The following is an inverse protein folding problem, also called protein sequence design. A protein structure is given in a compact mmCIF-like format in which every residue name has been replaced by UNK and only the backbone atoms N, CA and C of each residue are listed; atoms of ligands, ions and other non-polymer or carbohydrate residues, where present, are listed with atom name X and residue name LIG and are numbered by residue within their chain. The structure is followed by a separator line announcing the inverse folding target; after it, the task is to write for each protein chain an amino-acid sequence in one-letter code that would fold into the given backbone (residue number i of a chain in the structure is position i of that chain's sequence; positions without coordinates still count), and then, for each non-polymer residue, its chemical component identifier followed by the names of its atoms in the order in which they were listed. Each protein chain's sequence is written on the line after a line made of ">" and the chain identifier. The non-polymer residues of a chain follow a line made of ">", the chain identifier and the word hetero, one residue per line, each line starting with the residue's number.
data_IF_761766077519
#
_entry.id   IF_761766077519
#
_cell.length_a   1.000
_cell.length_b   1.000
_cell.length_c   1.000
_cell.angle_alpha   90.00
_cell.angle_beta   90.00
_cell.angle_gamma   90.00
#
_symmetry.space_group_name_H-M   'P 1'
#
loop_
_entity.id
_entity.type
_entity.pdbx_description
1 polymer ?
#
# COMPACT_ATOMS: atom_id res chain seq x y z
N UNK A 1 -13.83 -17.75 -0.59
CA UNK A 1 -13.19 -17.60 0.31
C UNK A 1 -11.62 -16.78 -0.74
N UNK A 2 -11.42 -15.81 -0.51
CA UNK A 2 -11.29 -14.44 0.51
C UNK A 2 -11.63 -13.67 0.19
N UNK A 3 -12.28 -12.54 1.19
CA UNK A 3 -12.73 -11.10 0.84
C UNK A 3 -11.49 -10.30 0.20
N UNK A 4 -11.76 -9.18 -0.85
CA UNK A 4 -11.31 -7.46 -0.05
C UNK A 4 -11.94 -6.81 -0.99
N UNK A 5 -13.34 -6.17 -0.50
CA UNK A 5 -14.19 -5.11 -0.77
C UNK A 5 -13.50 -4.53 0.12
N UNK A 6 -13.10 -2.89 -0.13
CA UNK A 6 -12.72 -1.95 1.01
C UNK A 6 -12.37 -0.70 0.46
N UNK A 7 -13.18 0.52 -0.43
CA UNK A 7 -12.87 1.84 -0.09
C UNK A 7 -13.97 2.90 0.27
N UNK A 8 -14.77 3.05 1.19
CA UNK A 8 -15.50 4.02 1.86
C UNK A 8 -14.18 4.04 3.12
N UNK A 9 -13.80 5.74 2.49
CA UNK A 9 -13.20 6.32 3.48
C UNK A 9 -14.36 6.86 4.69
N UNK A 10 -13.88 6.87 5.49
CA UNK A 10 -13.92 8.12 7.43
C UNK A 10 -13.47 7.10 8.02
N UNK A 11 -12.51 8.61 9.12
CA UNK A 11 -12.49 8.68 9.96
C UNK A 11 -11.45 7.84 10.64
N UNK A 12 -9.57 8.69 11.32
CA UNK A 12 -8.87 8.24 11.97
C UNK A 12 -9.55 7.87 13.00
N UNK A 13 -9.13 6.44 13.66
CA UNK A 13 -8.77 6.40 15.01
C UNK A 13 -7.49 5.46 15.07
N UNK A 14 -6.68 5.92 16.05
CA UNK A 14 -5.72 4.75 16.78
C UNK A 14 -6.21 3.43 17.22
N UNK A 15 -5.33 2.14 16.80
CA UNK A 15 -5.35 1.07 17.58
C UNK A 15 -5.09 -0.39 16.72
N UNK A 16 -4.02 -0.83 16.65
CA UNK A 16 -3.47 -2.22 15.81
C UNK A 16 -2.11 -2.35 15.82
N UNK A 17 -1.23 -2.91 16.79
CA UNK A 17 0.05 -3.59 16.33
C UNK A 17 0.03 -4.53 15.57
N UNK A 18 -0.05 -4.19 14.05
CA UNK A 18 -0.22 -4.36 13.16
C UNK A 18 1.52 -4.93 12.78
N UNK A 19 1.94 -5.94 12.80
CA UNK A 19 3.35 -5.83 13.22
C UNK A 19 4.23 -4.90 12.05
N UNK A 20 4.65 -4.07 12.36
CA UNK A 20 5.40 -3.01 11.90
C UNK A 20 6.44 -3.00 11.50
N UNK A 21 6.14 -3.47 9.94
CA UNK A 21 8.09 -4.50 9.12
C UNK A 21 8.73 -2.29 9.66
N UNK A 22 9.66 -3.00 10.04
CA UNK A 22 10.45 -1.73 10.94
C UNK A 22 10.79 -0.75 9.45
N UNK A 23 10.64 0.93 9.79
CA UNK A 23 11.32 1.41 8.89
C UNK A 23 12.81 1.14 8.92
N UNK A 24 13.41 0.05 8.99
CA UNK A 24 14.54 -0.18 8.12
C UNK A 24 14.99 0.20 6.57
N UNK A 25 15.84 0.96 5.91
CA UNK A 25 15.64 1.51 4.45
C UNK A 25 15.93 -0.20 3.98
N UNK A 26 15.75 -1.18 4.51
CA UNK A 26 16.48 -2.38 3.63
C UNK A 26 14.84 -3.47 3.69
N UNK A 27 13.93 -3.25 4.17
CA UNK A 27 12.34 -3.23 4.34
C UNK A 27 11.64 -3.33 3.34
N UNK A 28 11.17 -4.33 2.88
CA UNK A 28 10.50 -4.33 1.64
C UNK A 28 9.20 -3.10 1.62
N UNK A 29 9.13 -2.32 0.99
CA UNK A 29 8.15 -1.12 0.82
C UNK A 29 6.70 -2.12 0.67
N UNK A 30 5.92 -1.78 0.82
CA UNK A 30 4.36 -2.42 1.13
C UNK A 30 3.74 -2.38 -0.47
N UNK A 31 3.22 -3.32 -0.77
CA UNK A 31 2.72 -3.37 -1.96
C UNK A 31 1.61 -2.66 -2.25
N UNK A 32 1.59 -2.29 -3.61
CA UNK A 32 0.83 -0.82 -4.42
C UNK A 32 -0.44 -1.55 -4.35
N UNK A 33 -1.69 -1.24 -4.03
CA UNK A 33 -2.86 -1.71 -4.08
C UNK A 33 -3.64 -1.64 -5.36
N UNK A 34 -4.56 -2.10 -5.97
CA UNK A 34 -5.47 -1.90 -7.11
C UNK A 34 -6.07 -0.67 -7.27
N UNK A 35 -6.80 0.07 -6.37
CA UNK A 35 -6.81 1.34 -5.71
C UNK A 35 -5.40 2.86 -6.74
N UNK A 36 -4.16 1.65 -5.29
CA UNK A 36 -3.50 2.94 -5.78
C UNK A 36 -3.00 2.93 -6.93
N UNK A 37 -2.72 2.23 -8.03
CA UNK A 37 -2.38 1.91 -9.15
C UNK A 37 -3.37 2.52 -10.18
N UNK A 38 -4.67 2.41 -9.77
CA UNK A 38 -5.47 3.39 -10.61
C UNK A 38 -5.53 4.43 -10.80
N UNK A 39 -5.11 4.90 -9.26
CA UNK A 39 -5.04 6.04 -9.32
C UNK A 39 -3.59 6.90 -9.28
N UNK A 40 -2.77 6.39 -9.26
CA UNK A 40 -1.44 6.49 -10.26
C UNK A 40 -1.64 7.09 -11.92
N UNK A 41 -2.54 6.26 -12.27
CA UNK A 41 -2.86 6.28 -13.48
C UNK A 41 -3.70 7.73 -14.18
N UNK A 42 -4.92 7.79 -13.30
CA UNK A 42 -5.56 8.65 -13.45
C UNK A 42 -4.77 10.14 -13.07
N UNK A 43 -3.99 10.01 -12.11
CA UNK A 43 -3.14 11.19 -11.46
C UNK A 43 -2.24 11.88 -12.96
N UNK A 44 -1.88 10.94 -13.37
CA UNK A 44 -0.99 11.12 -14.50
C UNK A 44 -1.79 11.18 -15.86
N UNK A 45 -2.64 10.95 -15.83
CA UNK A 45 -3.47 11.66 -17.03
C UNK A 45 -4.42 12.55 -16.70
N UNK A 46 -4.38 13.20 -15.26
CA UNK A 46 -5.39 14.35 -15.13
C UNK A 46 -4.24 15.82 -15.17
N UNK A 47 -3.05 15.05 -14.79
CA UNK A 47 -1.82 16.09 -14.48
C UNK A 47 -1.47 16.52 -15.88
N UNK A 48 -1.31 15.16 -16.78
CA UNK A 48 -1.10 15.40 -18.55
C UNK A 48 -2.01 16.45 -19.24
N UNK A 49 -3.57 16.52 -18.95
CA UNK A 49 -4.39 17.06 -19.40
C UNK A 49 -4.48 18.55 -18.54
N UNK A 50 -4.18 18.85 -17.40
CA UNK A 50 -4.36 19.86 -16.55
C UNK A 50 -3.14 20.22 -15.90
N UNK A 51 -1.74 20.58 -16.11
CA UNK A 51 -0.91 20.53 -15.18
C UNK A 51 -1.10 21.28 -13.66
N UNK A 52 -2.12 22.20 -14.08
CA UNK A 52 -2.01 23.25 -12.93
C UNK A 52 -3.20 23.11 -11.96
N UNK A 53 -3.77 21.71 -12.19
CA UNK A 53 -4.85 20.75 -10.98
C UNK A 53 -4.64 20.43 -9.69
N UNK A 54 -5.12 21.28 -8.81
CA UNK A 54 -4.29 20.84 -7.27
C UNK A 54 -4.19 19.00 -7.15
N UNK A 55 -3.51 18.46 -6.78
CA UNK A 55 -3.63 16.86 -6.31
C UNK A 55 -4.37 16.80 -5.19
N UNK A 56 -5.38 17.79 -4.20
CA UNK A 56 -6.32 17.37 -3.66
C UNK A 56 -7.75 17.01 -4.38
N UNK A 57 -7.98 18.08 -5.41
CA UNK A 57 -8.89 17.88 -6.37
C UNK A 57 -8.89 16.73 -7.39
N UNK A 58 -8.04 16.44 -7.96
CA UNK A 58 -7.40 14.78 -8.69
C UNK A 58 -7.88 13.72 -7.82
N UNK A 59 -7.44 13.67 -6.31
CA UNK A 59 -7.95 12.39 -5.76
C UNK A 59 -9.31 12.48 -5.50
N UNK A 60 -10.01 13.53 -5.60
CA UNK A 60 -11.41 13.35 -5.19
C UNK A 60 -12.51 12.85 -5.97
N UNK A 61 -11.64 13.08 -7.34
CA UNK A 61 -12.42 13.23 -8.65
C UNK A 61 -12.08 11.14 -8.78
N UNK A 62 -10.77 11.02 -8.53
CA UNK A 62 -9.97 9.50 -8.30
C UNK A 62 -10.76 8.44 -7.78
N UNK A 63 -11.24 8.73 -6.50
CA UNK A 63 -11.92 8.04 -5.19
C UNK A 63 -13.35 8.07 -6.29
N UNK A 64 -13.98 8.81 -6.57
CA UNK A 64 -15.43 8.44 -6.94
C UNK A 64 -15.42 8.08 -8.00
N UNK A 65 -14.59 8.14 -9.29
CA UNK A 65 -14.52 7.32 -10.64
C UNK A 65 -14.07 5.88 -10.29
N UNK A 66 -13.09 5.43 -9.09
CA UNK A 66 -12.88 4.54 -8.33
C UNK A 66 -14.24 3.46 -7.58
N UNK A 67 -15.13 4.18 -6.61
CA UNK A 67 -16.61 3.82 -6.61
C UNK A 67 -17.92 3.74 -8.37
N UNK A 68 -17.40 4.58 -9.49
CA UNK A 68 -18.17 4.49 -10.09
C UNK A 68 -18.01 3.12 -10.92
N UNK A 69 -16.75 2.64 -11.14
CA UNK A 69 -16.52 2.10 -12.56
C UNK A 69 -16.27 0.46 -11.83
N UNK A 70 -16.95 -0.30 -13.15
CA UNK A 70 -17.38 -1.47 -13.24
C UNK A 70 -16.59 -2.67 -12.74
N UNK A 71 -17.20 -3.60 -12.16
CA UNK A 71 -15.66 -4.42 -11.94
C UNK A 71 -14.49 -5.01 -13.14
N UNK A 72 -15.27 -5.49 -14.25
CA UNK A 72 -14.57 -5.26 -15.18
C UNK A 72 -13.46 -4.30 -15.20
N UNK A 73 -13.60 -3.21 -15.06
CA UNK A 73 -12.08 -2.28 -15.16
C UNK A 73 -11.47 -2.21 -14.11
N UNK A 74 -11.93 -2.92 -12.65
CA UNK A 74 -11.25 -2.69 -11.59
C UNK A 74 -10.43 -4.01 -11.77
N UNK A 75 -10.89 -5.22 -12.51
CA UNK A 75 -9.84 -6.58 -12.53
C UNK A 75 -8.67 -6.07 -13.07
N UNK A 76 -8.08 -5.84 -14.11
CA UNK A 76 -6.96 -5.46 -14.48
C UNK A 76 -5.47 -5.39 -13.42
N UNK A 77 -6.38 -3.90 -12.56
CA UNK A 77 -5.93 -3.07 -11.60
C UNK A 77 -5.65 -4.34 -10.13
N UNK A 78 -6.87 -5.07 -10.16
CA UNK A 78 -7.03 -6.09 -8.69
C UNK A 78 -5.43 -7.41 -9.10
N UNK A 79 -6.10 -7.19 -10.23
CA UNK A 79 -4.48 -8.92 -11.03
C UNK A 79 -3.32 -8.38 -10.33
N UNK A 80 -3.43 -6.85 -11.31
CA UNK A 80 -1.74 -6.64 -11.19
C UNK A 80 -1.28 -6.12 -9.32
N UNK A 81 -2.43 -5.97 -8.72
CA UNK A 81 -1.73 -5.93 -7.39
C UNK A 81 -2.04 -6.89 -6.30
N UNK A 82 -2.53 -8.39 -6.75
CA UNK A 82 -2.09 -9.13 -6.40
C UNK A 82 -0.63 -9.96 -7.09
N UNK A 83 -0.21 -9.94 -7.97
CA UNK A 83 0.79 -9.57 -8.75
C UNK A 83 1.78 -9.09 -7.85
N UNK A 84 1.55 -7.77 -7.55
CA UNK A 84 2.39 -6.98 -6.70
C UNK A 84 2.47 -7.63 -4.90
N UNK A 85 1.18 -7.94 -4.36
CA UNK A 85 1.46 -8.80 -3.12
C UNK A 85 1.76 -9.77 -3.02
N UNK A 86 2.21 -10.64 -4.01
CA UNK A 86 2.81 -11.86 -4.20
C UNK A 86 4.06 -11.84 -4.31
N UNK A 87 4.44 -10.63 -5.14
CA UNK A 87 5.88 -9.90 -4.92
C UNK A 87 6.72 -9.75 -3.74
N UNK A 88 6.08 -8.97 -2.76
CA UNK A 88 6.26 -8.65 -1.41
C UNK A 88 6.75 -9.06 -0.61
N UNK A 89 5.78 -10.26 -0.72
CA UNK A 89 5.63 -11.80 -0.03
C UNK A 89 6.81 -12.21 -0.29
N UNK A 90 7.34 -12.71 -1.28
CA UNK A 90 8.85 -13.33 -1.37
C UNK A 90 9.71 -12.74 -1.04
N UNK A 91 9.57 -11.19 -1.35
CA UNK A 91 10.76 -10.52 -0.84
C UNK A 91 10.86 -9.77 1.15
N UNK A 92 9.63 -9.84 1.59
CA UNK A 92 9.27 -9.79 3.16
C UNK A 92 10.31 -11.45 3.76
N UNK A 93 10.01 -12.45 2.68
CA UNK A 93 10.40 -13.84 2.92
C UNK A 93 11.88 -13.78 3.21
N UNK A 94 12.69 -12.97 2.05
CA UNK A 94 13.70 -12.97 1.73
C UNK A 94 14.50 -12.08 3.03
N UNK A 95 13.81 -10.59 3.06
CA UNK A 95 14.29 -9.61 4.20
C UNK A 95 14.22 -10.30 5.94
N UNK A 96 12.90 -11.22 6.02
CA UNK A 96 12.83 -12.22 7.07
C UNK A 96 14.41 -12.94 7.34
N UNK A 97 14.72 -14.03 6.58
CA UNK A 97 16.13 -14.55 6.52
C UNK A 97 16.89 -14.07 7.11
N UNK A 98 17.29 -12.75 6.35
CA UNK A 98 18.31 -11.83 5.95
C UNK A 98 19.14 -11.59 7.14
N UNK A 99 20.35 -10.91 7.54
CA UNK A 99 20.38 -10.50 8.95
C UNK A 99 20.48 -8.92 9.48
N UNK A 100 19.78 -8.65 8.31
CA UNK A 100 19.46 -7.06 8.55
C UNK A 100 18.17 -7.24 9.29
N UNK A 101 17.37 -8.22 9.06
CA UNK A 101 15.79 -8.33 9.90
C UNK A 101 16.01 -9.40 11.13
N UNK A 102 17.26 -10.12 11.31
CA UNK A 102 17.78 -10.39 12.73
C UNK A 102 18.59 -9.48 13.86
N UNK A 103 19.42 -8.65 13.15
CA UNK A 103 19.45 -7.36 13.54
C UNK A 103 18.83 -6.12 14.40
N UNK A 104 17.73 -6.00 13.39
CA UNK A 104 16.52 -5.60 13.80
C UNK A 104 15.64 -6.09 14.85
N UNK A 105 15.17 -7.55 15.09
CA UNK A 105 14.54 -7.77 15.97
C UNK A 105 15.68 -7.99 17.09
N UNK A 106 16.81 -7.92 16.89
CA UNK A 106 17.97 -7.74 18.09
C UNK A 106 18.17 -5.89 18.92
N UNK A 107 17.43 -5.22 17.70
CA UNK A 107 17.80 -3.97 18.38
C UNK A 107 15.91 -3.62 18.88
N UNK A 108 15.00 -3.64 18.32
CA UNK A 108 13.57 -3.87 18.61
C UNK A 108 13.70 -5.13 20.34
N UNK A 109 14.35 -5.81 20.70
CA UNK A 109 14.37 -6.89 21.11
C UNK A 109 15.55 -5.72 22.67
N UNK A 110 16.60 -5.13 22.43
CA UNK A 110 17.27 -4.89 23.27
C UNK A 110 16.39 -3.47 24.08
N UNK A 111 15.22 -2.62 23.47
CA UNK A 111 15.17 -1.81 23.76
C UNK A 111 13.66 -1.70 24.79
N UNK A 112 13.20 -2.87 24.88
CA UNK A 112 12.02 -4.09 25.60
C UNK A 112 12.72 -4.41 26.87
N UNK A 113 13.89 -4.55 27.00
CA UNK A 113 14.78 -4.59 28.18
C UNK A 113 15.54 -3.89 29.07
N UNK A 114 15.27 -2.42 28.91
CA UNK A 114 16.07 -1.06 29.27
C UNK A 114 15.12 -0.14 30.05
N UNK A 115 13.77 -0.86 30.27
CA UNK A 115 13.09 -0.09 30.81
C UNK A 115 12.59 -0.63 32.51
#
# INVERSE_FOLDING_TARGET
>A
MEEAAGDEGEKRKKSGKKVAIPKDRHAPKKPITAYNLFAADERIRMKKENPDRSFGEMNREIGSLWNTIGPEKKQPYLDQAEVNRQKYMKEVEKYQKSDHYKKYLQTVAGTAKSL
#
